data_IF_365490620139
#
_entry.id   IF_365490620139
#
_cell.length_a   1.000
_cell.length_b   1.000
_cell.length_c   1.000
_cell.angle_alpha   90.00
_cell.angle_beta   90.00
_cell.angle_gamma   90.00
#
_symmetry.space_group_name_H-M   'P 1'
#
loop_
_entity.id
_entity.type
_entity.pdbx_description
1 polymer ?
#
# COMPACT_ATOMS: atom_id res chain seq x y z
N UNK A 1 20.10 0.57 9.85
CA UNK A 1 18.89 0.30 10.87
C UNK A 1 19.36 0.93 12.41
N UNK A 2 20.44 0.74 12.17
CA UNK A 2 21.04 1.43 13.69
C UNK A 2 20.71 2.91 14.51
N UNK A 3 20.53 3.29 13.08
CA UNK A 3 19.91 5.17 13.89
C UNK A 3 18.40 5.56 13.84
N UNK A 4 17.75 4.18 13.82
CA UNK A 4 16.39 4.44 14.04
C UNK A 4 15.90 2.81 14.68
N UNK A 5 15.96 2.33 15.30
CA UNK A 5 15.36 1.20 16.21
C UNK A 5 13.96 0.98 16.52
N UNK A 6 13.55 2.10 16.42
CA UNK A 6 11.88 1.69 16.18
C UNK A 6 11.32 1.54 14.56
N UNK A 7 11.84 1.64 13.73
CA UNK A 7 11.93 1.29 12.25
C UNK A 7 11.99 -0.18 12.38
N UNK A 8 11.32 -1.28 11.80
CA UNK A 8 11.24 -2.63 11.61
C UNK A 8 10.78 -2.48 9.63
N UNK A 9 11.75 -2.81 8.87
CA UNK A 9 11.60 -3.40 7.37
C UNK A 9 10.84 -4.59 7.29
N UNK A 10 9.44 -4.50 6.85
CA UNK A 10 9.29 -5.64 6.62
C UNK A 10 9.11 -5.73 5.06
N UNK A 11 9.53 -6.94 4.59
CA UNK A 11 9.38 -7.32 3.26
C UNK A 11 8.31 -7.76 2.42
N UNK A 12 7.42 -7.08 1.59
CA UNK A 12 6.46 -8.12 1.03
C UNK A 12 6.80 -8.78 0.37
N UNK A 13 5.98 -10.14 0.84
CA UNK A 13 6.17 -11.80 -0.47
C UNK A 13 5.55 -11.38 -1.87
N UNK A 14 6.23 -11.85 -2.73
CA UNK A 14 5.48 -12.18 -4.06
C UNK A 14 4.17 -12.54 -3.75
N UNK A 15 3.10 -11.79 -4.61
CA UNK A 15 1.69 -12.27 -4.34
C UNK A 15 1.16 -11.53 -2.79
N UNK A 16 1.69 -10.62 -2.16
CA UNK A 16 1.02 -10.35 -0.83
C UNK A 16 -0.03 -9.56 -1.34
N UNK A 17 -1.46 -9.72 -2.08
CA UNK A 17 -2.77 -9.41 -1.89
C UNK A 17 -3.23 -9.34 -0.68
N UNK A 18 -2.82 -9.46 0.21
CA UNK A 18 -3.12 -9.12 2.11
C UNK A 18 -2.86 -7.43 1.76
N UNK A 19 -1.79 -6.91 1.62
CA UNK A 19 -1.06 -5.13 1.28
C UNK A 19 -2.43 -4.73 0.66
N UNK A 20 -4.07 -5.58 0.10
CA UNK A 20 -5.17 -4.20 -0.91
C UNK A 20 -5.26 -3.32 -0.19
N UNK A 21 -4.69 -3.16 0.96
CA UNK A 21 -4.91 -1.31 2.01
C UNK A 21 -4.24 -0.48 1.02
N UNK A 22 -3.32 -0.80 0.66
CA UNK A 22 -1.67 0.11 -0.49
C UNK A 22 -2.45 0.08 -1.78
N UNK A 23 -2.84 -0.96 -2.46
CA UNK A 23 -3.08 -1.12 -3.83
C UNK A 23 -4.61 -0.30 -3.74
N UNK A 24 -5.21 -0.76 -2.94
CA UNK A 24 -7.04 0.25 -3.53
C UNK A 24 -6.89 1.54 -2.84
N UNK A 25 -6.01 1.61 -1.86
CA UNK A 25 -5.53 3.80 -1.75
C UNK A 25 -5.08 4.01 -2.53
N UNK A 26 -4.03 3.33 -3.19
CA UNK A 26 -3.03 3.83 -4.94
C UNK A 26 -4.25 4.14 -5.90
N UNK A 27 -4.97 2.54 -5.94
CA UNK A 27 -6.00 3.52 -6.65
C UNK A 27 -6.95 3.84 -6.80
N UNK A 28 -7.35 4.94 -5.68
CA UNK A 28 -8.39 5.89 -5.67
C UNK A 28 -8.23 7.60 -6.59
N UNK A 29 -6.63 7.75 -5.93
CA UNK A 29 -6.27 9.03 -6.99
C UNK A 29 -6.49 8.80 -8.50
N UNK A 30 -6.03 7.37 -8.76
CA UNK A 30 -5.87 6.84 -9.90
C UNK A 30 -7.49 7.08 -10.98
N UNK A 31 -8.14 6.75 -10.59
CA UNK A 31 -9.64 6.79 -11.10
C UNK A 31 -10.22 8.00 -10.43
N UNK A 32 -10.14 8.78 -9.27
CA UNK A 32 -10.97 10.09 -9.40
C UNK A 32 -10.07 11.21 -10.12
N UNK A 33 -8.77 11.31 -10.08
CA UNK A 33 -7.97 12.42 -10.62
C UNK A 33 -6.99 12.08 -11.63
N UNK A 34 -6.16 11.21 -11.78
CA UNK A 34 -5.25 10.66 -12.33
C UNK A 34 -6.20 10.56 -13.99
N UNK A 35 -6.70 9.34 -14.02
CA UNK A 35 -7.57 8.74 -15.59
C UNK A 35 -8.47 10.33 -15.91
N UNK A 36 -8.86 11.26 -15.21
CA UNK A 36 -9.26 12.45 -15.94
C UNK A 36 -8.78 13.95 -15.47
N UNK A 37 -7.39 13.83 -15.57
CA UNK A 37 -6.39 15.11 -15.05
C UNK A 37 -5.78 14.70 -16.78
N UNK A 38 -5.94 15.98 -17.36
CA UNK A 38 -4.90 16.36 -18.84
C UNK A 38 -3.89 16.93 -17.96
N UNK A 39 -2.72 16.43 -17.79
CA UNK A 39 -1.78 17.38 -17.22
C UNK A 39 -0.36 18.00 -18.41
N UNK A 40 -0.28 19.33 -18.54
CA UNK A 40 0.34 20.02 -19.30
C UNK A 40 2.02 19.76 -18.95
N UNK A 41 2.62 19.30 -17.89
CA UNK A 41 3.43 18.91 -16.86
C UNK A 41 3.76 18.25 -15.82
N UNK A 42 5.10 17.58 -15.56
CA UNK A 42 5.21 16.55 -14.54
C UNK A 42 4.94 17.24 -13.16
N UNK A 43 5.26 18.80 -13.44
CA UNK A 43 5.13 19.61 -12.35
C UNK A 43 3.68 20.05 -11.70
N UNK A 44 2.84 19.67 -12.70
CA UNK A 44 0.93 19.93 -12.68
C UNK A 44 0.74 18.54 -12.24
N UNK A 45 1.08 17.71 -12.77
CA UNK A 45 0.85 16.15 -12.34
C UNK A 45 1.33 16.09 -10.56
N UNK A 46 2.15 16.36 -10.04
CA UNK A 46 2.98 16.41 -9.20
C UNK A 46 2.07 17.25 -7.82
N UNK A 47 1.71 19.06 -8.26
CA UNK A 47 0.94 18.95 -7.58
C UNK A 47 -0.54 18.75 -7.42
N UNK A 48 -1.46 17.93 -8.64
CA UNK A 48 -2.39 17.64 -8.08
C UNK A 48 -2.87 16.17 -7.60
N UNK A 49 -1.51 15.65 -7.74
CA UNK A 49 -1.29 14.14 -6.53
C UNK A 49 -1.44 14.76 -5.05
N UNK A 50 -0.29 16.27 -4.59
CA UNK A 50 -0.96 16.54 -3.49
C UNK A 50 -2.06 17.31 -3.11
N UNK A 51 -2.48 18.16 -3.94
CA UNK A 51 -3.89 18.33 -3.52
C UNK A 51 -4.70 17.31 -3.08
N UNK A 52 -4.74 16.11 -3.79
CA UNK A 52 -5.73 14.74 -3.31
C UNK A 52 -5.28 14.50 -2.27
N UNK A 53 -3.53 14.14 -1.99
CA UNK A 53 -3.74 13.73 -0.61
C UNK A 53 -4.35 14.60 0.33
N UNK A 54 -3.95 16.11 0.30
CA UNK A 54 -4.23 16.99 1.17
C UNK A 54 -5.83 16.59 1.45
N UNK A 55 -6.62 16.51 0.35
CA UNK A 55 -8.29 16.52 0.47
C UNK A 55 -8.42 15.46 0.91
N UNK A 56 -7.69 14.34 0.76
CA UNK A 56 -8.35 12.80 0.90
C UNK A 56 -8.01 12.59 2.80
N UNK A 57 -6.67 13.79 3.23
CA UNK A 57 -5.96 13.42 4.67
C UNK A 57 -7.30 14.01 5.40
N UNK A 58 -7.59 15.19 4.52
CA UNK A 58 -8.74 16.34 5.65
C UNK A 58 -10.42 15.20 5.62
N UNK A 59 -10.51 14.92 4.62
CA UNK A 59 -12.39 14.90 4.47
C UNK A 59 -13.01 13.47 4.48
N UNK A 60 -11.34 12.86 3.83
CA UNK A 60 -11.87 10.89 3.63
C UNK A 60 -10.92 9.84 4.47
N UNK A 61 -10.27 10.44 5.12
CA UNK A 61 -8.62 9.37 5.76
C UNK A 61 -9.76 8.38 6.54
N UNK A 62 -10.15 7.17 6.71
CA UNK A 62 -11.14 6.46 7.45
C UNK A 62 -9.95 5.09 7.36
N UNK A 63 -9.75 4.60 8.93
CA UNK A 63 -9.00 3.34 8.95
C UNK A 63 -9.75 2.61 8.51
N UNK A 64 -8.60 1.75 7.00
CA UNK A 64 -9.27 0.33 6.75
C UNK A 64 -9.59 -0.38 7.46
N UNK A 65 -10.40 -1.20 7.67
CA UNK A 65 -11.38 -2.24 7.98
C UNK A 65 -10.47 -3.39 7.15
N UNK A 66 -9.85 -4.54 7.93
CA UNK A 66 -9.12 -5.52 7.81
C UNK A 66 -9.88 -6.50 7.63
N UNK A 67 -10.82 -7.04 6.90
CA UNK A 67 -11.36 -8.61 6.52
C UNK A 67 -11.21 -9.61 6.65
N UNK A 68 -9.26 -9.83 7.05
CA UNK A 68 -8.63 -11.32 7.26
C UNK A 68 -8.14 -11.14 8.33
N UNK A 69 -8.45 -12.00 9.16
CA UNK A 69 -7.59 -11.72 11.02
C UNK A 69 -6.46 -12.47 10.46
N UNK A 70 -5.48 -11.82 11.18
CA UNK A 70 -3.99 -11.86 10.90
C UNK A 70 -3.48 -13.26 11.12
N UNK A 71 -3.98 -14.03 12.23
CA UNK A 71 -3.60 -15.38 12.40
C UNK A 71 -3.97 -16.10 10.77
N UNK A 72 -5.33 -15.76 9.72
CA UNK A 72 -5.42 -16.50 8.90
C UNK A 72 -4.46 -15.92 7.40
N UNK A 73 -3.57 -14.94 7.93
CA UNK A 73 -2.96 -14.68 6.74
C UNK A 73 -1.74 -15.28 6.84
N UNK A 74 -1.46 -15.61 8.76
CA UNK A 74 -0.25 -16.28 8.33
C UNK A 74 -0.11 -17.45 8.05
N UNK A 75 -1.21 -18.03 8.51
CA UNK A 75 -1.20 -19.58 8.13
C UNK A 75 -1.13 -20.17 6.53
N UNK A 76 -1.89 -18.68 5.68
CA UNK A 76 -1.65 -18.85 3.95
C UNK A 76 -0.49 -18.75 3.70
N UNK A 77 0.47 -17.90 4.42
CA UNK A 77 1.92 -17.78 3.89
C UNK A 77 2.84 -18.83 4.82
N UNK A 78 2.35 -19.93 5.52
CA UNK A 78 3.61 -20.22 6.08
C UNK A 78 3.70 -21.62 5.91
N UNK A 79 3.17 -22.23 4.51
CA UNK A 79 3.96 -23.37 3.41
C UNK A 79 4.83 -22.82 2.89
N UNK A 80 4.31 -21.71 2.13
CA UNK A 80 5.06 -20.93 1.24
C UNK A 80 6.69 -20.44 1.61
N UNK A 81 6.61 -20.15 3.36
CA UNK A 81 7.70 -19.63 3.49
C UNK A 81 8.38 -20.75 4.14
N UNK A 82 7.99 -21.91 4.53
CA UNK A 82 8.71 -22.95 4.51
C UNK A 82 9.40 -24.03 3.46
N UNK A 83 8.67 -23.75 2.02
CA UNK A 83 9.14 -24.46 0.95
C UNK A 83 10.67 -23.12 1.40
N UNK A 84 10.54 -22.02 1.13
CA UNK A 84 11.38 -21.23 0.55
C UNK A 84 13.02 -21.33 1.14
N UNK A 85 12.83 -21.79 2.40
CA UNK A 85 13.55 -22.21 3.33
C UNK A 85 14.38 -23.49 3.06
N UNK A 86 13.91 -24.37 2.53
CA UNK A 86 13.65 -25.96 1.50
C UNK A 86 14.72 -26.07 0.65
N UNK A 87 14.47 -24.65 -0.33
CA UNK A 87 14.97 -24.80 -1.39
C UNK A 87 16.37 -23.95 -1.86
N UNK A 88 17.03 -23.32 -0.65
CA UNK A 88 18.00 -22.41 0.03
C UNK A 88 19.53 -23.00 0.42
#
# INVERSE_FOLDING_TARGET
MEKHPRVKLHFTLTRSSWLNVIERWTGQPERNTLYHGCFTSVKDLRETIKIFIDSHNTHSAKPFRWSQAADAILASVDPARTSMILNS
#
